data_IF_724407758846
#
_entry.id   IF_724407758846
#
_cell.length_a   1.000
_cell.length_b   1.000
_cell.length_c   1.000
_cell.angle_alpha   90.00
_cell.angle_beta   90.00
_cell.angle_gamma   90.00
#
_symmetry.space_group_name_H-M   'P 1'
#
loop_
_entity.id
_entity.type
_entity.pdbx_description
1 polymer ?
#
# COMPACT_ATOMS: atom_id res chain seq x y z
N UNK A 1 6.46 -10.86 16.71
CA UNK A 1 6.93 -9.83 15.50
C UNK A 1 7.97 -9.17 16.07
N UNK A 2 9.29 -9.90 16.38
CA UNK A 2 10.31 -8.80 16.43
C UNK A 2 11.07 -8.65 15.28
N UNK A 3 10.95 -10.19 14.23
CA UNK A 3 11.44 -9.53 13.20
C UNK A 3 11.31 -8.82 12.24
N UNK A 4 10.17 -8.03 12.14
CA UNK A 4 9.59 -6.86 11.32
C UNK A 4 9.93 -5.94 11.83
N UNK A 5 10.23 -6.11 12.73
CA UNK A 5 10.79 -4.14 13.34
C UNK A 5 11.93 -4.20 13.66
N UNK A 6 12.73 -5.35 13.79
CA UNK A 6 14.37 -5.13 13.82
C UNK A 6 14.73 -4.71 12.38
N UNK A 7 14.15 -4.68 10.96
CA UNK A 7 14.53 -4.85 9.73
C UNK A 7 14.75 -3.52 9.31
N UNK A 8 16.38 -3.45 8.96
CA UNK A 8 17.16 -2.27 9.03
C UNK A 8 16.50 -1.79 7.55
N UNK A 9 16.19 -2.35 6.58
CA UNK A 9 15.50 -1.98 5.02
C UNK A 9 14.76 -2.77 4.54
N UNK A 10 13.59 -1.95 3.78
CA UNK A 10 12.67 -2.42 3.42
C UNK A 10 12.75 -3.69 2.66
N UNK A 11 13.94 -4.19 1.99
CA UNK A 11 14.42 -5.08 1.27
C UNK A 11 14.00 -6.23 2.44
N UNK A 12 15.05 -6.01 3.40
CA UNK A 12 14.64 -6.81 4.43
C UNK A 12 13.21 -7.28 5.30
N UNK A 13 12.59 -6.08 5.48
CA UNK A 13 11.10 -5.74 5.99
C UNK A 13 10.35 -7.30 5.00
N UNK A 14 10.53 -7.07 3.44
CA UNK A 14 9.92 -8.04 2.29
C UNK A 14 10.05 -9.21 2.59
N UNK A 15 11.24 -9.12 2.99
CA UNK A 15 12.46 -10.87 3.32
C UNK A 15 11.46 -11.17 4.35
N UNK A 16 11.35 -10.69 5.51
CA UNK A 16 10.84 -11.36 7.08
C UNK A 16 9.30 -11.39 6.47
N UNK A 17 8.53 -10.73 5.64
CA UNK A 17 7.32 -11.22 5.78
C UNK A 17 6.69 -12.19 5.33
N UNK A 18 7.88 -12.44 4.11
CA UNK A 18 7.75 -13.58 3.10
C UNK A 18 7.95 -14.73 4.07
N UNK A 19 9.18 -15.15 4.34
CA UNK A 19 9.11 -16.12 5.41
C UNK A 19 8.40 -15.97 6.58
N UNK A 20 7.62 -15.53 7.34
CA UNK A 20 6.16 -15.31 8.35
C UNK A 20 5.14 -15.89 7.63
N UNK A 21 4.40 -15.42 6.04
CA UNK A 21 3.37 -15.56 5.76
C UNK A 21 3.94 -17.19 5.20
N UNK A 22 4.98 -17.87 4.75
CA UNK A 22 5.09 -19.20 4.28
C UNK A 22 5.05 -19.75 6.48
N UNK A 23 5.45 -19.63 7.56
CA UNK A 23 4.66 -20.60 8.84
C UNK A 23 3.67 -19.93 9.23
N UNK A 24 3.31 -19.01 8.89
CA UNK A 24 1.63 -18.32 9.16
C UNK A 24 0.38 -18.77 8.00
N UNK A 25 0.15 -19.36 8.08
CA UNK A 25 -0.92 -19.26 6.57
C UNK A 25 -2.29 -19.07 8.39
N UNK A 26 -2.94 -17.72 7.67
CA UNK A 26 -3.83 -17.69 9.29
C UNK A 26 -5.14 -18.06 8.76
N UNK A 27 -5.91 -18.40 9.34
CA UNK A 27 -7.64 -18.66 8.69
C UNK A 27 -8.02 -17.26 8.83
N UNK A 28 -9.03 -16.43 8.05
CA UNK A 28 -9.36 -15.36 7.59
C UNK A 28 -10.41 -15.71 9.02
N UNK A 29 -9.99 -14.28 9.47
CA UNK A 29 -10.89 -14.04 11.09
C UNK A 29 -11.48 -13.20 10.66
N UNK A 30 -13.01 -13.18 10.53
CA UNK A 30 -14.15 -12.41 10.07
C UNK A 30 -13.71 -11.02 10.80
N UNK A 31 -14.27 -9.73 9.90
CA UNK A 31 -13.80 -8.23 10.28
C UNK A 31 -15.33 -8.12 11.21
N UNK A 32 -15.21 -6.62 11.97
CA UNK A 32 -16.04 -6.68 13.15
C UNK A 32 -17.46 -5.95 12.07
N UNK A 33 -18.35 -6.10 12.44
CA UNK A 33 -19.25 -6.17 11.52
C UNK A 33 -20.14 -4.85 11.34
N UNK A 34 -19.57 -4.07 9.68
CA UNK A 34 -20.64 -2.90 9.58
C UNK A 34 -21.72 -3.50 8.20
N UNK A 35 -22.82 -3.63 8.69
CA UNK A 35 -23.78 -4.31 7.84
C UNK A 35 -23.97 -3.60 6.11
N UNK A 36 -23.59 -4.60 5.38
CA UNK A 36 -24.29 -4.80 4.52
C UNK A 36 -23.98 -5.92 3.56
N UNK A 37 -24.54 -6.62 3.74
CA UNK A 37 -24.69 -8.04 2.61
C UNK A 37 -23.51 -8.91 1.79
N UNK A 38 -23.37 -10.21 2.12
CA UNK A 38 -21.78 -10.90 1.47
C UNK A 38 -21.89 -11.33 0.61
N UNK A 39 -20.99 -10.08 -0.36
CA UNK A 39 -20.47 -10.84 -1.59
C UNK A 39 -19.19 -11.26 -1.13
N UNK A 40 -18.96 -12.33 -1.33
CA UNK A 40 -18.01 -13.31 -1.81
C UNK A 40 -17.01 -12.79 -2.89
N UNK A 41 -16.30 -11.42 -2.75
CA UNK A 41 -15.35 -11.49 -4.02
C UNK A 41 -13.93 -12.30 -3.23
N UNK A 42 -13.85 -12.82 -3.62
CA UNK A 42 -12.39 -13.55 -3.78
C UNK A 42 -11.84 -12.83 -4.17
N UNK A 43 -10.51 -12.96 -3.65
CA UNK A 43 -9.36 -12.44 -3.85
C UNK A 43 -8.62 -12.06 -5.65
N UNK A 44 -9.22 -10.94 -6.10
CA UNK A 44 -9.19 -10.68 -7.51
C UNK A 44 -7.66 -10.71 -7.82
N UNK A 45 -6.79 -11.51 -8.41
CA UNK A 45 -5.34 -11.13 -8.51
C UNK A 45 -5.66 -9.50 -9.26
N UNK A 46 -4.92 -8.05 -8.59
CA UNK A 46 -4.81 -7.32 -9.77
C UNK A 46 -4.48 -7.42 -11.23
N UNK A 47 -5.72 -6.97 -11.83
CA UNK A 47 -5.29 -7.09 -13.01
C UNK A 47 -4.95 -5.49 -13.62
N UNK A 48 -4.40 -5.74 -14.37
CA UNK A 48 -3.82 -3.69 -15.20
C UNK A 48 -5.01 -3.12 -15.37
N UNK A 49 -5.19 -2.38 -14.53
CA UNK A 49 -6.35 -1.14 -14.50
C UNK A 49 -7.60 -1.10 -13.60
N UNK A 50 -7.17 -2.14 -12.30
CA UNK A 50 -8.30 -2.08 -11.12
C UNK A 50 -7.71 -1.46 -10.01
N UNK A 51 -6.87 -1.10 -9.81
CA UNK A 51 -6.43 -0.91 -8.61
C UNK A 51 -7.16 0.92 -8.35
N UNK A 52 -7.37 1.36 -7.09
CA UNK A 52 -8.20 2.47 -6.80
C UNK A 52 -6.69 3.57 -6.22
N UNK A 53 -6.83 5.03 -6.99
CA UNK A 53 -5.22 5.48 -6.57
C UNK A 53 -5.72 5.95 -4.88
N UNK A 54 -4.82 5.66 -4.06
CA UNK A 54 -4.40 5.36 -2.88
C UNK A 54 -4.59 6.97 -2.01
N UNK A 55 -4.26 8.03 -2.95
CA UNK A 55 -4.57 9.45 -2.41
C UNK A 55 -4.99 10.18 -3.33
N UNK A 56 -5.66 11.12 -3.24
CA UNK A 56 -5.35 12.01 -4.19
C UNK A 56 -4.42 13.36 -4.27
N UNK A 57 -4.14 13.43 -5.75
CA UNK A 57 -2.65 14.56 -5.52
C UNK A 57 -1.84 14.01 -7.10
N UNK A 58 -1.23 14.84 -6.99
CA UNK A 58 -0.05 14.68 -8.04
C UNK A 58 0.98 13.72 -8.38
N UNK A 59 1.51 12.75 -8.99
CA UNK A 59 2.77 11.86 -9.51
C UNK A 59 3.55 12.73 -9.71
N UNK A 60 4.63 13.04 -8.86
CA UNK A 60 5.31 13.82 -8.40
C UNK A 60 7.25 13.19 -8.83
N UNK A 61 6.88 11.66 -8.58
CA UNK A 61 8.12 10.88 -9.20
C UNK A 61 7.66 9.86 -9.35
N UNK A 62 8.05 9.02 -10.31
CA UNK A 62 7.75 8.06 -11.09
C UNK A 62 8.41 6.81 -10.78
N UNK A 63 8.07 5.60 -10.95
CA UNK A 63 9.08 3.97 -10.74
C UNK A 63 9.96 4.48 -12.24
N UNK A 64 11.45 4.04 -11.90
CA UNK A 64 12.10 3.98 -12.78
C UNK A 64 12.81 5.42 -12.81
N UNK A 65 12.45 6.72 -12.27
CA UNK A 65 13.02 8.13 -12.38
C UNK A 65 14.14 8.40 -11.98
N UNK A 66 15.30 8.26 -12.28
CA UNK A 66 16.96 8.55 -11.66
C UNK A 66 16.95 9.37 -10.04
N UNK A 67 16.72 9.40 -9.08
CA UNK A 67 16.81 10.07 -7.83
C UNK A 67 18.06 10.55 -7.75
N UNK A 68 18.99 10.89 -8.51
CA UNK A 68 19.87 12.09 -8.66
C UNK A 68 21.15 10.96 -8.05
N UNK A 69 21.23 9.71 -7.37
CA UNK A 69 22.35 8.95 -7.21
C UNK A 69 22.80 8.33 -7.47
N UNK A 70 22.10 7.83 -8.65
CA UNK A 70 22.90 6.90 -9.48
C UNK A 70 21.68 5.35 -9.52
N UNK A 71 20.52 5.57 -8.93
CA UNK A 71 19.75 5.21 -8.35
C UNK A 71 18.32 5.25 -8.91
N UNK A 72 17.58 4.24 -9.30
CA UNK A 72 15.95 4.20 -9.94
C UNK A 72 14.42 4.11 -8.43
N UNK A 73 14.09 5.05 -9.08
CA UNK A 73 12.98 5.25 -7.91
C UNK A 73 12.25 3.61 -8.03
N UNK A 74 12.07 3.17 -6.87
CA UNK A 74 11.44 1.66 -6.92
C UNK A 74 9.86 1.88 -7.05
N UNK A 75 9.43 2.90 -6.43
CA UNK A 75 7.62 3.00 -6.66
C UNK A 75 7.21 4.60 -7.24
N UNK A 76 6.60 5.17 -7.20
CA UNK A 76 5.69 6.36 -6.84
C UNK A 76 5.37 7.11 -6.23
N UNK A 77 5.61 8.10 -6.33
CA UNK A 77 5.43 9.50 -5.11
C UNK A 77 4.57 10.14 -5.25
N UNK A 78 2.92 10.50 -4.79
CA UNK A 78 2.31 11.41 -4.97
C UNK A 78 2.24 12.18 -4.20
N UNK A 79 2.57 13.67 -4.46
CA UNK A 79 2.06 14.91 -3.65
C UNK A 79 0.58 15.01 -3.47
N UNK A 80 0.30 15.14 -2.61
CA UNK A 80 -1.68 14.85 -2.00
C UNK A 80 -1.47 16.35 -1.66
N UNK A 81 -2.80 16.79 -0.77
CA UNK A 81 -2.85 17.82 0.37
C UNK A 81 -2.52 17.64 1.71
N UNK A 82 -2.08 18.77 2.36
CA UNK A 82 -2.44 18.39 3.70
C UNK A 82 -3.43 17.40 4.24
N UNK A 83 -3.53 16.69 5.34
CA UNK A 83 -4.13 15.65 5.99
C UNK A 83 -4.84 14.97 5.12
N UNK A 84 -4.48 15.12 3.57
CA UNK A 84 -5.43 13.77 2.33
C UNK A 84 -5.92 12.79 3.48
N UNK A 85 -6.98 11.93 3.43
CA UNK A 85 -7.01 10.40 3.64
C UNK A 85 -6.60 9.83 2.59
N UNK A 86 -6.05 8.85 2.83
CA UNK A 86 -5.32 7.67 2.23
C UNK A 86 -6.53 6.38 2.38
N UNK A 87 -6.45 6.01 1.10
CA UNK A 87 -6.71 4.63 1.14
C UNK A 87 -6.38 3.20 0.86
N UNK A 88 -7.06 2.11 0.45
CA UNK A 88 -6.33 0.64 0.30
C UNK A 88 -6.65 0.81 -1.36
N UNK A 89 -5.40 0.52 -1.53
CA UNK A 89 -5.89 0.58 -3.48
C UNK A 89 -6.55 -0.76 -3.48
N UNK A 90 -6.37 -1.97 -3.62
CA UNK A 90 -7.18 -3.05 -3.43
C UNK A 90 -7.15 -4.09 -2.30
N UNK A 91 -8.05 -4.70 -2.68
CA UNK A 91 -8.63 -5.91 -1.50
C UNK A 91 -7.07 -6.67 -1.11
N UNK A 92 -7.35 -6.65 0.42
CA UNK A 92 -6.16 -7.18 0.73
C UNK A 92 -6.18 -7.16 2.53
N UNK A 93 -4.96 -8.19 3.15
CA UNK A 93 -4.76 -8.43 3.92
C UNK A 93 -3.59 -7.44 4.37
N UNK A 94 -3.42 -6.78 5.64
CA UNK A 94 -2.65 -5.67 6.32
C UNK A 94 -1.39 -6.84 7.34
N UNK A 95 -0.61 -7.07 6.52
CA UNK A 95 0.97 -7.54 6.66
C UNK A 95 1.60 -6.99 7.61
N UNK A 96 1.56 -5.54 7.24
CA UNK A 96 2.47 -4.71 8.51
C UNK A 96 2.12 -3.49 8.35
N UNK A 97 1.75 -2.53 9.84
CA UNK A 97 1.08 -1.36 9.63
C UNK A 97 2.30 -0.99 11.23
N UNK A 98 2.38 0.65 10.81
CA UNK A 98 3.43 0.83 11.96
C UNK A 98 4.61 1.71 11.56
N UNK A 99 5.52 2.32 12.59
CA UNK A 99 7.05 3.28 12.18
C UNK A 99 7.73 2.52 11.55
N UNK A 100 8.55 3.06 10.56
CA UNK A 100 9.67 2.50 9.66
C UNK A 100 10.41 3.33 9.27
N UNK A 101 12.15 3.46 9.87
CA UNK A 101 13.14 4.48 9.38
C UNK A 101 13.45 4.89 8.52
N UNK A 102 12.77 6.55 7.77
CA UNK A 102 13.32 6.81 7.14
C UNK A 102 11.81 7.26 5.91
N UNK A 103 10.98 6.26 6.52
CA UNK A 103 9.66 6.18 5.59
C UNK A 103 8.08 6.97 6.68
N UNK A 104 8.64 7.26 7.95
CA UNK A 104 7.01 7.96 8.67
C UNK A 104 6.22 6.45 9.01
N UNK A 105 5.03 6.53 9.24
CA UNK A 105 4.24 5.50 9.26
C UNK A 105 4.42 4.57 7.90
N UNK A 106 3.90 3.14 7.97
CA UNK A 106 3.90 2.45 6.72
C UNK A 106 2.90 1.46 6.75
N UNK A 107 2.20 1.23 6.03
CA UNK A 107 1.02 0.11 5.76
C UNK A 107 1.86 -0.62 4.76
N UNK A 108 1.51 -2.05 5.06
CA UNK A 108 2.16 -3.15 3.69
C UNK A 108 0.50 -4.15 3.74
N UNK A 109 0.22 -4.11 2.83
CA UNK A 109 -0.77 -5.09 2.22
C UNK A 109 -0.62 -5.92 1.33
N UNK A 110 -1.03 -7.39 1.62
CA UNK A 110 -1.20 -8.46 1.01
C UNK A 110 -2.20 -8.74 -0.23
N UNK A 111 -2.10 -8.76 -1.27
CA UNK A 111 -2.95 -8.92 -1.85
C UNK A 111 -3.25 -10.50 -2.92
N UNK A 112 -2.50 -11.31 -2.49
CA UNK A 112 -2.48 -12.81 -3.19
C UNK A 112 -1.83 -12.65 -4.41
N UNK A 113 -1.33 -13.82 -4.34
CA UNK A 113 -0.31 -13.96 -6.11
C UNK A 113 1.01 -13.43 -5.55
N UNK A 114 1.69 -13.40 -4.33
CA UNK A 114 2.44 -12.66 -4.12
C UNK A 114 3.08 -11.07 -3.91
N UNK A 115 1.82 -10.66 -4.56
CA UNK A 115 1.79 -8.93 -4.66
C UNK A 115 1.46 -8.25 -3.61
N UNK A 116 2.48 -7.65 -3.19
CA UNK A 116 1.97 -7.03 -1.79
C UNK A 116 2.30 -5.04 -2.40
N UNK A 117 1.60 -4.61 -1.74
CA UNK A 117 1.46 -2.74 -1.99
C UNK A 117 2.33 -2.45 -0.68
N UNK A 118 2.91 -1.55 -0.60
CA UNK A 118 3.70 -0.67 0.16
C UNK A 118 2.89 1.22 0.21
N UNK A 119 2.43 1.40 1.25
CA UNK A 119 2.14 2.97 1.19
C UNK A 119 2.83 3.79 2.29
N UNK A 120 3.92 4.86 2.50
CA UNK A 120 4.64 5.58 2.64
C UNK A 120 4.78 6.68 3.31
N UNK A 121 4.65 7.24 4.35
CA UNK A 121 5.00 8.94 4.52
C UNK A 121 3.31 9.27 5.34
N UNK A 122 2.75 8.70 5.76
CA UNK A 122 1.77 8.87 6.56
C UNK A 122 2.00 9.54 7.88
N UNK A 123 1.31 10.25 8.57
CA UNK A 123 1.27 10.81 9.60
C UNK A 123 0.50 10.06 10.82
N UNK A 124 -0.70 9.31 10.61
CA UNK A 124 -1.52 8.06 10.93
C UNK A 124 -1.59 6.78 10.60
N UNK A 125 -1.48 5.59 10.32
CA UNK A 125 -2.19 4.80 9.88
C UNK A 125 -3.58 3.96 10.87
N UNK A 126 -4.52 3.83 10.38
CA UNK A 126 -5.76 3.32 10.68
C UNK A 126 -5.80 1.81 10.83
N UNK A 127 -5.62 1.36 10.05
CA UNK A 127 -5.34 -0.13 9.79
C UNK A 127 -4.24 -0.80 10.67
N UNK A 128 -5.20 -1.92 11.01
CA UNK A 128 -4.26 -2.85 11.89
C UNK A 128 -3.32 -3.83 11.20
N UNK A 129 -2.72 -4.41 11.73
CA UNK A 129 -1.88 -6.14 11.11
C UNK A 129 -3.32 -7.25 11.32
N UNK A 130 -3.23 -8.09 10.22
CA UNK A 130 -4.03 -9.09 9.65
C UNK A 130 -5.45 -8.53 9.58
N UNK A 131 -5.63 -7.36 9.73
CA UNK A 131 -7.17 -6.49 9.23
C UNK A 131 -7.40 -6.95 7.45
N UNK A 132 -8.28 -7.22 7.31
CA UNK A 132 -8.96 -7.48 6.25
C UNK A 132 -9.26 -6.13 5.39
N UNK A 133 -8.87 -5.65 4.01
CA UNK A 133 -9.02 -4.27 3.84
C UNK A 133 -9.77 -4.73 2.01
N UNK A 134 -10.99 -3.98 1.71
CA UNK A 134 -11.62 -3.40 0.77
C UNK A 134 -10.57 -2.45 -0.03
N UNK A 135 -10.55 -2.33 -1.52
CA UNK A 135 -10.47 -1.43 -1.99
C UNK A 135 -11.42 0.20 -2.07
N UNK A 136 -10.65 0.71 -1.68
CA UNK A 136 -11.26 2.36 -1.26
C UNK A 136 -11.56 2.68 0.25
N UNK A 137 -11.44 1.67 0.91
CA UNK A 137 -11.23 1.60 2.27
C UNK A 137 -10.37 2.44 3.01
N UNK A 138 -10.95 3.34 3.88
CA UNK A 138 -9.67 4.16 4.71
C UNK A 138 -8.89 3.76 5.36
N UNK A 139 -7.58 3.96 5.39
CA UNK A 139 -6.40 3.49 5.95
C UNK A 139 -5.48 4.15 6.96
N UNK A 140 -5.63 5.44 6.57
CA UNK A 140 -4.90 6.53 7.50
C UNK A 140 -5.02 7.88 6.54
N UNK A 141 -4.04 8.70 6.87
CA UNK A 141 -4.21 10.03 6.97
C UNK A 141 -2.72 10.70 6.71
N UNK A 142 -2.08 11.92 5.45
CA UNK A 142 -1.06 12.41 5.22
C UNK A 142 -0.91 13.25 6.48
N UNK A 143 0.09 13.97 6.75
CA UNK A 143 0.63 14.74 7.64
C UNK A 143 -0.01 16.26 7.29
N UNK A 144 0.32 17.41 8.01
CA UNK A 144 0.11 18.71 8.27
C UNK A 144 1.29 19.30 7.25
N UNK A 145 2.32 18.95 7.38
CA UNK A 145 3.49 19.41 7.32
C UNK A 145 4.01 19.28 5.40
N UNK A 146 4.77 20.01 4.70
CA UNK A 146 5.14 19.33 3.47
C UNK A 146 5.89 18.32 2.63
N UNK A 147 6.58 18.17 4.07
CA UNK A 147 7.40 16.93 4.34
C UNK A 147 6.23 15.49 4.18
N UNK A 148 5.16 15.87 5.14
CA UNK A 148 4.08 15.00 5.35
C UNK A 148 3.04 14.68 4.05
N UNK A 149 3.69 15.72 3.05
CA UNK A 149 2.59 15.39 2.16
C UNK A 149 2.88 14.77 1.28
N UNK A 150 4.07 13.77 1.28
CA UNK A 150 4.50 13.36 -0.31
C UNK A 150 4.27 11.60 0.25
N UNK A 151 3.25 11.15 -0.23
CA UNK A 151 2.84 9.62 -0.01
C UNK A 151 3.17 9.11 -1.32
N UNK A 152 4.47 7.98 -0.52
CA UNK A 152 5.34 6.96 -1.61
C UNK A 152 4.31 5.59 -1.53
N UNK A 153 4.29 4.91 -2.70
CA UNK A 153 3.62 3.84 -3.14
C UNK A 153 4.79 3.11 -3.71
N UNK A 154 4.83 1.76 -3.37
CA UNK A 154 5.19 0.81 -4.16
C UNK A 154 4.73 -0.41 -4.22
N UNK A 155 4.67 -0.80 -5.50
CA UNK A 155 3.93 -2.55 -5.63
C UNK A 155 5.00 -3.11 -6.00
N UNK A 156 5.06 -4.29 -5.32
CA UNK A 156 6.02 -5.53 -5.30
C UNK A 156 5.15 -6.63 -5.47
N UNK A 157 6.22 -7.73 -6.92
CA UNK A 157 5.58 -9.08 -7.04
C UNK A 157 6.41 -9.95 -6.55
N UNK A 158 6.38 -10.89 -5.92
CA UNK A 158 7.19 -11.62 -5.85
C UNK A 158 8.45 -11.10 -4.86
N UNK A 159 8.08 -10.65 -4.31
CA UNK A 159 9.54 -9.15 -3.87
C UNK A 159 10.00 -8.46 -4.32
N UNK A 160 9.80 -8.54 -5.87
CA UNK A 160 10.45 -7.44 -6.76
C UNK A 160 9.88 -6.05 -7.20
N UNK A 161 9.92 -4.81 -6.68
CA UNK A 161 9.47 -3.71 -7.26
C UNK A 161 8.84 -3.55 -8.68
N UNK A 162 7.95 -3.45 -9.24
CA UNK A 162 6.88 -3.50 -10.33
C UNK A 162 6.36 -1.94 -10.60
N UNK A 163 6.53 -1.48 -11.47
CA UNK A 163 5.88 0.00 -11.88
C UNK A 163 4.41 -0.01 -11.71
N UNK A 164 3.85 0.94 -10.10
CA UNK A 164 2.55 1.10 -9.82
C UNK A 164 1.60 1.19 -10.72
N UNK A 165 2.43 2.39 -11.76
CA UNK A 165 1.36 3.39 -12.31
C UNK A 165 0.07 2.52 -13.48
N UNK A 166 0.63 1.63 -13.94
CA UNK A 166 -0.47 1.53 -15.03
C UNK A 166 -1.14 0.72 -14.27
N UNK A 167 -1.60 0.35 -12.95
CA UNK A 167 -2.64 0.38 -12.50
C UNK A 167 -3.58 1.28 -11.42
N UNK A 168 -2.94 2.63 -11.32
CA UNK A 168 -3.77 3.89 -10.92
C UNK A 168 -4.52 4.58 -12.08
N UNK A 169 -3.67 4.20 -13.35
CA UNK A 169 -4.76 5.33 -14.43
C UNK A 169 -5.10 5.10 -14.97
N UNK A 170 -6.23 3.77 -14.40
CA UNK A 170 -7.42 3.51 -15.19
C UNK A 170 -8.88 3.87 -14.32
N UNK A 171 -8.30 4.54 -13.57
CA UNK A 171 -9.28 5.28 -12.61
C UNK A 171 -10.23 6.84 -13.51
N UNK A 172 -9.97 6.90 -14.50
CA UNK A 172 -10.23 8.18 -15.74
C UNK A 172 -11.79 7.61 -16.03
N UNK A 173 -12.73 7.32 -15.34
CA UNK A 173 -13.74 6.94 -15.63
C UNK A 173 -14.38 8.90 -16.27
N UNK A 174 -14.51 8.41 -17.62
CA UNK A 174 -15.26 9.49 -19.20
C UNK A 174 -16.47 9.79 -18.46
N UNK A 175 -16.53 10.76 -17.77
CA UNK A 175 -18.35 11.44 -17.72
C UNK A 175 -17.91 11.79 -18.82
N UNK A 176 -18.87 11.69 -20.02
CA UNK A 176 -19.45 11.93 -20.87
C UNK A 176 -20.75 12.66 -20.43
N UNK A 177 -21.05 13.79 -20.17
CA UNK A 177 -21.48 14.86 -20.57
C UNK A 177 -21.78 14.83 -22.08
#
# INVERSE_FOLDING_TARGET
NDLTKQARSLRELFANLRSESVRSVPKPRKPPALTTTPREKSLAVPGIGRMTQPARGAIIERFGQNTGSGSTAKGATFKTRHRAQVVAPFDGVVVFSGPFKGYGQILIIEHGDAYHTLLAGMRRVDAGLGQQLLAGEPVGIMGSLEAGTRLYVEVRRKGQPVNPLPWFTAARNKVRG
#
